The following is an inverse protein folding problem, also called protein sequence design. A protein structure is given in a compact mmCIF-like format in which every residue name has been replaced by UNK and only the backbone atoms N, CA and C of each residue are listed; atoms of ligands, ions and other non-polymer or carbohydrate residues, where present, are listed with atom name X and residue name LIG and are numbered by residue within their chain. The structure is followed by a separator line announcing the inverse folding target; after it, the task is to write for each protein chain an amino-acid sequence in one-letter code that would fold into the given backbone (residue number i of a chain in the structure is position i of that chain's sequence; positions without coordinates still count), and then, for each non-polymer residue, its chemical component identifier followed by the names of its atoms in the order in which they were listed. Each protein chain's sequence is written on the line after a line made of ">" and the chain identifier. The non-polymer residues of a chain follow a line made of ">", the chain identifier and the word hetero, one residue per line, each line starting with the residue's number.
data_IF_074864969759
#
_entry.id   IF_074864969759
#
_cell.length_a   1.000
_cell.length_b   1.000
_cell.length_c   1.000
_cell.angle_alpha   90.00
_cell.angle_beta   90.00
_cell.angle_gamma   90.00
#
_symmetry.space_group_name_H-M   'P 1'
#
loop_
_entity.id
_entity.type
_entity.pdbx_description
1 polymer ?
#
# COMPACT_ATOMS: atom_id res chain seq x y z
N UNK A 1 8.91 11.96 -13.66
CA UNK A 1 7.92 12.52 -13.37
C UNK A 1 7.81 14.12 -12.30
N UNK A 2 8.46 13.70 -10.96
CA UNK A 2 8.61 15.13 -9.76
C UNK A 2 9.28 15.60 -10.83
N UNK A 3 10.57 15.67 -11.09
CA UNK A 3 11.32 17.02 -11.59
C UNK A 3 10.56 17.75 -13.12
N UNK A 4 9.51 17.25 -13.51
CA UNK A 4 8.86 17.37 -14.87
C UNK A 4 7.80 18.23 -14.74
N UNK A 5 6.97 17.56 -13.55
CA UNK A 5 6.47 18.40 -12.70
C UNK A 5 6.41 19.56 -12.26
N UNK A 6 7.12 19.72 -11.40
CA UNK A 6 7.95 21.20 -11.01
C UNK A 6 8.40 22.39 -12.10
N UNK A 7 8.70 21.52 -12.97
CA UNK A 7 8.70 22.43 -14.28
C UNK A 7 7.78 23.25 -14.93
N UNK A 8 7.03 22.52 -14.43
CA UNK A 8 5.86 23.44 -15.43
C UNK A 8 4.84 23.79 -14.29
N UNK A 9 4.82 23.01 -12.62
CA UNK A 9 3.73 23.59 -12.19
C UNK A 9 4.53 23.93 -10.46
N UNK A 10 5.24 24.85 -10.08
CA UNK A 10 6.09 25.28 -9.16
C UNK A 10 5.36 24.98 -8.09
N UNK A 11 4.50 25.38 -7.81
CA UNK A 11 3.53 25.42 -6.46
C UNK A 11 3.16 23.78 -6.09
N UNK A 12 3.09 23.16 -6.84
CA UNK A 12 2.21 21.80 -6.38
C UNK A 12 2.99 20.81 -5.87
N UNK A 13 2.02 20.55 -4.39
CA UNK A 13 2.96 19.48 -3.42
C UNK A 13 2.64 17.75 -4.53
N UNK A 14 4.24 17.34 -4.65
CA UNK A 14 3.81 16.09 -5.34
C UNK A 14 3.48 15.30 -3.86
N UNK A 15 2.24 14.58 -3.61
CA UNK A 15 1.95 13.84 -2.77
C UNK A 15 2.25 12.56 -3.24
N UNK A 16 2.73 11.60 -2.20
CA UNK A 16 2.43 9.90 -2.79
C UNK A 16 1.45 9.72 -2.40
N UNK A 17 1.38 7.92 -3.14
CA UNK A 17 -0.05 7.39 -3.09
C UNK A 17 -0.05 6.85 -1.76
N UNK A 18 -0.76 6.94 -1.26
CA UNK A 18 -0.72 5.88 0.31
C UNK A 18 -1.01 4.60 -0.10
N UNK A 19 -1.88 4.19 -1.49
CA UNK A 19 -1.19 2.63 -1.90
C UNK A 19 -0.05 2.19 -1.65
N UNK A 20 0.52 2.76 -2.54
CA UNK A 20 2.17 2.70 -2.34
C UNK A 20 3.26 2.65 -0.73
N UNK A 21 2.59 3.87 -0.05
CA UNK A 21 3.16 3.13 0.95
C UNK A 21 2.77 1.93 2.14
N UNK A 22 1.33 1.54 1.78
CA UNK A 22 0.98 0.24 2.38
C UNK A 22 1.45 -0.67 1.60
N UNK A 23 1.93 -0.72 0.17
CA UNK A 23 2.71 -2.00 -0.89
C UNK A 23 3.68 -2.29 -0.21
N UNK A 24 4.41 -1.13 0.40
CA UNK A 24 6.09 -1.81 0.72
C UNK A 24 5.30 -2.53 1.88
N UNK A 25 4.87 -2.47 2.63
CA UNK A 25 4.44 -3.67 3.79
C UNK A 25 4.13 -4.80 3.43
N UNK A 26 2.47 -4.73 2.31
CA UNK A 26 2.13 -5.82 1.66
C UNK A 26 3.41 -6.92 1.62
N UNK A 27 4.40 -6.27 0.42
CA UNK A 27 5.45 -7.10 -0.07
C UNK A 27 6.18 -7.14 0.69
N UNK A 28 6.90 -7.17 1.68
CA UNK A 28 7.63 -7.13 3.07
C UNK A 28 7.03 -8.58 3.24
N UNK A 29 5.21 -8.59 3.63
CA UNK A 29 4.84 -9.71 4.09
C UNK A 29 4.71 -10.89 3.14
N UNK A 30 4.48 -10.69 1.62
CA UNK A 30 4.50 -11.28 0.97
C UNK A 30 6.05 -12.26 0.63
N UNK A 31 6.86 -11.57 0.30
CA UNK A 31 8.34 -12.10 0.75
C UNK A 31 8.41 -13.11 2.35
N UNK A 32 8.14 -12.74 3.57
CA UNK A 32 8.16 -13.64 4.63
C UNK A 32 7.45 -15.15 4.48
N UNK A 33 6.30 -14.83 3.45
CA UNK A 33 5.56 -15.95 3.15
C UNK A 33 6.51 -16.80 2.31
N UNK A 34 7.17 -16.36 0.94
CA UNK A 34 8.04 -17.09 0.28
C UNK A 34 9.12 -17.73 1.41
N UNK A 35 9.78 -17.46 2.34
CA UNK A 35 10.68 -18.39 2.72
C UNK A 35 9.85 -19.02 4.14
N UNK A 36 8.41 -18.75 4.12
CA UNK A 36 7.83 -20.00 4.90
C UNK A 36 7.21 -21.43 4.17
N UNK A 37 7.11 -20.69 2.57
CA UNK A 37 6.06 -21.37 1.56
C UNK A 37 6.80 -23.08 1.27
N UNK A 38 8.18 -23.21 1.87
CA UNK A 38 9.06 -24.40 1.38
C UNK A 38 8.38 -25.53 2.36
N UNK A 39 7.37 -25.30 3.46
CA UNK A 39 7.08 -26.90 4.06
C UNK A 39 5.57 -27.10 3.85
N UNK A 40 5.34 -28.25 3.74
CA UNK A 40 4.13 -29.51 3.21
C UNK A 40 2.61 -28.81 3.66
N UNK A 41 2.63 -26.96 3.72
CA UNK A 41 1.28 -26.71 4.14
C UNK A 41 0.27 -26.18 2.79
N UNK A 42 -0.81 -26.50 2.49
CA UNK A 42 -1.20 -26.23 1.24
C UNK A 42 -1.37 -24.78 0.84
N UNK A 43 -1.16 -24.55 -0.23
CA UNK A 43 -0.56 -23.48 -0.82
C UNK A 43 -2.62 -22.30 -0.70
N UNK A 44 -3.51 -22.84 -0.75
CA UNK A 44 -4.97 -22.29 -0.01
C UNK A 44 -4.76 -21.75 1.14
N UNK A 45 -4.37 -22.24 2.25
CA UNK A 45 -4.22 -21.87 3.80
C UNK A 45 -3.35 -20.38 3.84
N UNK A 46 -2.12 -20.74 3.13
CA UNK A 46 -1.02 -19.49 3.33
C UNK A 46 -1.56 -17.82 2.69
N UNK A 47 -2.24 -18.54 1.65
CA UNK A 47 -3.05 -17.11 0.53
C UNK A 47 -4.19 -16.95 1.60
N UNK A 48 -5.01 -17.52 2.42
CA UNK A 48 -5.67 -17.17 3.26
C UNK A 48 -5.73 -16.48 4.54
N UNK A 49 -4.46 -16.97 5.02
CA UNK A 49 -3.63 -16.17 5.98
C UNK A 49 -2.88 -15.09 5.87
N UNK A 50 -2.45 -14.67 4.84
CA UNK A 50 -1.92 -13.44 3.82
C UNK A 50 -2.74 -12.68 3.73
N UNK A 51 -4.14 -12.90 3.21
CA UNK A 51 -5.25 -12.07 2.97
C UNK A 51 -5.44 -11.43 4.59
N UNK A 52 -5.68 -12.13 5.67
CA UNK A 52 -5.76 -11.99 7.24
C UNK A 52 -4.59 -10.53 7.48
N UNK A 53 -3.51 -11.10 7.31
CA UNK A 53 -2.19 -10.34 8.13
C UNK A 53 -2.29 -9.27 6.85
N UNK A 54 -2.80 -8.66 6.17
CA UNK A 54 -2.99 -7.21 5.34
C UNK A 54 -4.32 -6.63 5.67
N UNK A 55 -5.36 -7.37 6.48
CA UNK A 55 -6.11 -6.36 6.49
C UNK A 55 -5.99 -5.72 7.88
N UNK A 56 -6.95 -5.06 8.56
CA UNK A 56 -7.20 -3.69 9.81
C UNK A 56 -7.41 -5.33 10.85
N UNK A 57 -6.88 -5.34 12.51
CA UNK A 57 -7.66 -6.14 12.98
C UNK A 57 -8.90 -6.35 13.39
N UNK A 58 -9.69 -4.80 13.36
CA UNK A 58 -10.69 -4.64 13.27
C UNK A 58 -11.71 -4.96 12.91
N UNK A 59 -11.26 -5.50 11.42
CA UNK A 59 -12.06 -5.96 10.35
C UNK A 59 -11.91 -7.96 10.76
N UNK A 60 -11.50 -8.47 11.25
CA UNK A 60 -10.83 -10.00 11.69
C UNK A 60 -12.12 -9.97 12.92
N UNK A 61 -12.55 -11.59 12.56
CA UNK A 61 -13.45 -12.32 13.88
C UNK A 61 -12.54 -12.47 14.46
N UNK A 62 -12.82 -13.27 15.41
CA UNK A 62 -11.73 -13.64 16.63
C UNK A 62 -10.86 -14.77 16.66
N UNK A 63 -11.71 -15.80 15.61
CA UNK A 63 -11.02 -17.16 15.37
C UNK A 63 -9.76 -16.24 13.93
N UNK A 64 -10.12 -15.57 13.12
CA UNK A 64 -9.47 -15.25 11.89
C UNK A 64 -7.85 -14.30 12.76
N UNK A 65 -8.63 -13.49 13.98
CA UNK A 65 -7.47 -13.19 14.76
C UNK A 65 -6.53 -13.78 15.55
N UNK A 66 -7.00 -15.32 15.97
CA UNK A 66 -6.29 -16.20 16.66
C UNK A 66 -5.13 -16.49 15.58
N UNK A 67 -5.69 -17.08 14.10
CA UNK A 67 -4.94 -17.10 12.97
C UNK A 67 -3.63 -16.32 12.93
N UNK A 68 -4.10 -15.58 12.73
CA UNK A 68 -2.88 -14.38 12.84
C UNK A 68 -2.08 -13.72 14.21
N UNK A 69 -2.50 -14.35 15.01
CA UNK A 69 -1.42 -14.61 16.40
C UNK A 69 -0.85 -15.80 16.36
N UNK A 70 -1.21 -16.48 15.92
CA UNK A 70 -0.55 -17.86 15.54
C UNK A 70 0.87 -17.89 14.87
N UNK A 71 0.26 -17.31 13.14
CA UNK A 71 1.11 -16.66 12.34
C UNK A 71 2.40 -15.77 13.10
N UNK A 72 2.11 -15.01 13.77
CA UNK A 72 3.20 -14.15 14.25
C UNK A 72 4.15 -14.92 15.27
N UNK A 73 3.86 -15.95 15.92
CA UNK A 73 4.60 -17.03 16.66
C UNK A 73 5.86 -17.53 15.83
N UNK A 74 5.40 -17.75 14.34
CA UNK A 74 6.33 -18.49 13.36
C UNK A 74 7.54 -17.93 13.10
N UNK A 75 7.62 -16.68 13.13
CA UNK A 75 8.73 -16.24 12.92
C UNK A 75 8.91 -14.51 13.27
N UNK A 76 9.67 -14.06 14.10
CA UNK A 76 10.01 -12.70 14.24
C UNK A 76 9.87 -11.65 13.45
N UNK A 77 10.36 -12.22 12.09
CA UNK A 77 10.30 -10.90 10.84
C UNK A 77 8.90 -10.86 10.59
N UNK A 78 8.17 -12.17 10.31
CA UNK A 78 6.55 -11.96 10.19
C UNK A 78 5.76 -10.70 11.42
N UNK A 79 6.21 -11.16 12.56
CA UNK A 79 5.90 -10.17 13.56
C UNK A 79 5.85 -9.30 12.93
N UNK A 80 7.38 -8.58 13.40
CA UNK A 80 7.92 -7.10 13.21
C UNK A 80 7.35 -6.50 12.18
N UNK A 81 7.04 -7.36 10.86
CA UNK A 81 6.23 -6.67 9.64
C UNK A 81 5.33 -5.97 9.68
N UNK A 82 4.24 -7.10 10.70
CA UNK A 82 2.94 -7.13 10.73
C UNK A 82 2.61 -6.20 11.28
N UNK A 83 3.55 -5.98 13.03
CA UNK A 83 3.22 -4.91 13.74
C UNK A 83 3.47 -3.72 12.82
N UNK A 84 4.39 -3.57 12.46
CA UNK A 84 5.17 -1.97 11.80
C UNK A 84 3.85 -2.06 10.75
N UNK A 85 2.89 -2.50 10.00
CA UNK A 85 2.05 -2.61 8.70
C UNK A 85 0.96 -1.77 10.22
N UNK A 86 0.83 -2.09 11.20
CA UNK A 86 -0.68 -2.01 12.02
C UNK A 86 -0.37 -0.51 12.39
N UNK A 87 1.07 -0.31 13.16
CA UNK A 87 1.54 1.10 13.74
C UNK A 87 1.36 1.94 12.58
N UNK A 88 1.53 1.48 10.82
CA UNK A 88 1.52 2.72 10.36
C UNK A 88 -0.14 2.84 9.86
N UNK A 89 -0.97 2.11 10.21
CA UNK A 89 -2.16 2.30 9.76
C UNK A 89 -2.92 3.09 10.99
N UNK A 90 -1.92 3.40 12.17
CA UNK A 90 -2.28 4.23 13.44
C UNK A 90 -1.93 5.78 13.08
N UNK A 91 -0.67 5.12 12.54
CA UNK A 91 0.05 7.27 11.79
C UNK A 91 -1.04 7.82 10.59
N UNK A 92 -1.63 7.10 9.63
CA UNK A 92 -2.00 7.22 8.72
C UNK A 92 -3.60 7.92 9.22
N UNK A 93 -4.05 7.51 10.72
CA UNK A 93 -5.21 8.31 10.98
C UNK A 93 -4.96 9.29 11.63
N UNK A 94 -3.53 10.20 11.08
CA UNK A 94 -3.53 11.66 11.84
C UNK A 94 -4.67 12.62 11.04
N UNK A 95 -5.06 13.27 11.85
CA UNK A 95 -6.27 14.47 11.75
C UNK A 95 -5.52 16.00 11.62
N UNK A 96 -3.58 15.81 11.93
CA UNK A 96 -3.60 17.25 11.85
C UNK A 96 -1.64 17.26 11.62
N UNK A 97 -1.21 18.11 10.96
CA UNK A 97 0.57 17.71 10.69
C UNK A 97 1.11 17.38 12.04
N UNK A 98 1.34 18.31 13.03
CA UNK A 98 1.44 18.54 14.07
C UNK A 98 1.37 16.90 14.52
N UNK A 99 0.17 15.96 14.80
CA UNK A 99 -0.20 14.56 14.88
C UNK A 99 0.71 13.85 14.11
N UNK A 100 0.36 13.85 12.52
CA UNK A 100 1.45 13.25 11.50
C UNK A 100 2.36 13.17 12.10
N UNK A 101 3.65 14.27 12.10
CA UNK A 101 4.77 14.37 12.58
C UNK A 101 4.77 13.64 13.58
N UNK A 102 4.78 13.75 15.02
CA UNK A 102 4.58 13.41 15.85
C UNK A 102 4.53 11.77 15.88
N UNK A 103 3.44 10.99 15.02
CA UNK A 103 3.06 9.76 15.27
C UNK A 103 4.19 9.35 14.50
N UNK A 104 4.45 9.42 13.74
CA UNK A 104 5.42 9.21 12.13
C UNK A 104 6.87 9.39 13.05
N UNK A 105 7.63 10.26 13.69
CA UNK A 105 8.60 10.08 14.52
C UNK A 105 9.07 8.67 15.54
N UNK A 106 7.69 8.63 16.28
CA UNK A 106 7.37 7.58 17.21
C UNK A 106 7.57 6.48 16.00
N UNK A 107 7.06 6.01 15.56
CA UNK A 107 6.95 4.70 14.40
C UNK A 107 8.46 4.82 14.22
N UNK A 108 8.61 5.88 13.46
CA UNK A 108 10.59 5.52 13.14
C UNK A 108 11.24 5.06 14.17
N UNK A 109 11.66 6.37 15.17
CA UNK A 109 12.37 5.44 16.58
C UNK A 109 11.84 4.16 16.92
N UNK A 110 10.64 3.96 16.90
CA UNK A 110 10.27 2.50 17.27
C UNK A 110 11.08 0.99 16.26
N UNK A 111 11.32 1.07 15.09
CA UNK A 111 11.51 0.51 14.01
C UNK A 111 12.62 0.63 13.12
N UNK A 112 13.39 2.12 13.30
CA UNK A 112 14.48 2.25 12.60
C UNK A 112 15.85 1.06 12.50
N UNK A 113 16.05 0.75 14.30
CA UNK A 113 16.99 -0.02 14.47
C UNK A 113 16.48 -1.73 14.65
N UNK A 114 15.13 -1.95 13.73
CA UNK A 114 14.62 -3.20 13.98
C UNK A 114 15.73 -4.41 13.87
N UNK A 115 15.60 -5.73 14.30
CA UNK A 115 16.15 -6.21 14.03
C UNK A 115 16.28 -7.22 12.26
N UNK A 116 14.41 -6.63 11.85
CA UNK A 116 14.20 -6.91 10.59
C UNK A 116 14.84 -6.14 9.65
N UNK A 117 15.14 -6.40 8.66
CA UNK A 117 15.66 -6.26 7.60
C UNK A 117 14.91 -5.22 6.90
N UNK A 118 14.01 -6.18 6.38
CA UNK A 118 12.55 -5.34 5.68
C UNK A 118 12.37 -4.34 6.26
N UNK A 119 11.88 -3.91 7.31
CA UNK A 119 10.95 -3.33 8.56
C UNK A 119 12.28 -2.03 8.60
N UNK A 120 13.50 -2.34 8.82
CA UNK A 120 14.69 -1.17 8.84
C UNK A 120 14.51 -0.50 7.32
N UNK A 121 14.61 -1.31 6.18
CA UNK A 121 14.20 -0.66 4.98
C UNK A 121 13.16 0.31 4.80
N UNK A 122 12.05 -0.73 5.17
CA UNK A 122 10.99 0.40 5.01
C UNK A 122 10.82 1.82 5.90
N UNK A 123 11.84 1.33 7.20
CA UNK A 123 11.68 3.28 8.21
C UNK A 123 12.86 4.11 7.32
N UNK A 124 13.72 3.81 6.93
CA UNK A 124 15.02 4.03 5.86
C UNK A 124 14.11 4.90 5.13
N UNK A 125 13.09 4.52 4.03
CA UNK A 125 12.47 4.75 2.70
C UNK A 125 11.29 6.12 3.58
N UNK A 126 10.72 5.88 4.97
CA UNK A 126 10.00 6.62 5.16
C UNK A 126 10.53 7.62 5.88
N UNK A 127 12.12 7.80 6.13
CA UNK A 127 12.66 9.01 7.01
C UNK A 127 12.50 10.06 5.66
N UNK A 128 13.50 9.01 4.68
CA UNK A 128 13.61 9.88 2.87
C UNK A 128 12.86 10.85 2.72
N UNK A 129 11.47 9.99 2.80
CA UNK A 129 10.24 11.04 1.99
C UNK A 129 9.40 11.62 2.93
N UNK A 130 9.85 12.11 4.32
CA UNK A 130 8.73 12.76 5.64
C UNK A 130 7.90 13.20 5.16
N UNK A 131 8.16 14.57 4.49
CA UNK A 131 7.36 15.57 3.73
C UNK A 131 6.30 14.67 3.22
N UNK A 132 6.41 14.42 2.32
CA UNK A 132 5.73 13.64 0.97
C UNK A 132 4.60 13.16 1.81
N UNK A 133 5.00 11.82 2.81
CA UNK A 133 3.99 11.03 3.43
C UNK A 133 3.45 11.69 4.41
N UNK A 134 3.89 13.19 5.16
CA UNK A 134 2.76 13.50 5.96
C UNK A 134 2.01 14.03 5.13
N UNK A 135 2.30 15.13 3.92
CA UNK A 135 1.12 15.48 3.13
C UNK A 135 0.38 14.19 2.21
N UNK A 136 0.69 13.07 2.22
CA UNK A 136 -0.18 11.70 1.64
C UNK A 136 -0.82 11.64 2.63
N UNK A 137 -0.78 11.59 4.21
CA UNK A 137 -1.67 11.25 5.55
C UNK A 137 -2.57 12.64 5.69
N UNK A 138 -2.12 13.45 5.19
CA UNK A 138 -3.36 14.72 5.44
C UNK A 138 -4.00 14.75 4.18
N UNK A 139 -3.54 14.50 2.83
CA UNK A 139 -4.45 14.40 1.77
C UNK A 139 -6.20 13.92 1.74
N UNK A 140 -7.19 14.49 1.07
CA UNK A 140 -8.18 14.22 1.09
C UNK A 140 -8.83 13.20 0.08
N UNK A 141 -7.41 13.63 -1.11
CA UNK A 141 -7.53 12.70 -2.15
C UNK A 141 -7.64 11.13 -1.76
N UNK A 142 -8.88 10.20 -2.35
CA UNK A 142 -7.99 8.69 -2.24
C UNK A 142 -7.47 8.61 -3.64
N UNK A 143 -6.74 7.97 -4.65
CA UNK A 143 -6.55 7.07 -5.86
C UNK A 143 -7.50 6.35 -6.27
N UNK A 144 -8.56 6.03 -5.43
CA UNK A 144 -9.54 4.80 -6.03
C UNK A 144 -10.51 4.98 -7.03
N UNK A 145 -10.71 6.56 -7.23
CA UNK A 145 -11.32 6.90 -8.56
C UNK A 145 -10.46 6.55 -9.83
N UNK A 146 -9.13 6.87 -9.16
CA UNK A 146 -8.02 7.30 -10.57
C UNK A 146 -7.53 5.46 -10.81
N UNK A 147 -7.98 4.86 -9.87
CA UNK A 147 -7.39 3.31 -10.16
C UNK A 147 -8.54 2.79 -10.60
N UNK A 148 -9.74 2.85 -10.42
CA UNK A 148 -11.05 2.11 -10.89
C UNK A 148 -10.86 3.12 -12.67
N UNK A 149 -10.86 3.73 -12.95
CA UNK A 149 -10.60 4.30 -14.17
C UNK A 149 -9.44 3.38 -15.27
N UNK A 150 -8.15 3.69 -14.34
CA UNK A 150 -7.19 2.78 -14.93
C UNK A 150 -7.34 1.13 -14.88
N UNK A 151 -8.45 0.33 -14.31
CA UNK A 151 -9.14 -0.97 -14.16
C UNK A 151 -9.95 -0.91 -15.08
N UNK A 152 -10.92 -0.12 -15.78
CA UNK A 152 -11.58 0.33 -16.89
C UNK A 152 -10.68 0.22 -18.08
N UNK A 153 -10.32 0.84 -18.08
CA UNK A 153 -9.16 1.34 -19.26
C UNK A 153 -8.39 -0.53 -19.57
N UNK A 154 -7.95 -1.31 -18.56
CA UNK A 154 -6.80 -2.09 -18.67
C UNK A 154 -8.13 -3.19 -18.99
N UNK A 155 -9.43 -2.96 -18.36
CA UNK A 155 -10.28 -4.40 -18.89
C UNK A 155 -10.99 -3.69 -20.21
N UNK A 156 -11.33 -2.80 -20.99
CA UNK A 156 -11.73 -2.47 -22.26
C UNK A 156 -10.18 -3.26 -23.16
N UNK A 157 -9.31 -2.54 -22.94
CA UNK A 157 -8.07 -3.65 -23.27
C UNK A 157 -7.69 -5.20 -23.69
N UNK A 158 -8.28 -5.96 -22.53
CA UNK A 158 -8.02 -7.13 -22.57
C UNK A 158 -9.33 -7.52 -23.47
N UNK A 159 -10.86 -6.91 -22.91
CA UNK A 159 -12.15 -7.11 -23.75
C UNK A 159 -11.88 -6.91 -25.17
N UNK A 160 -10.70 -6.64 -26.10
CA UNK A 160 -10.56 -6.36 -26.95
C UNK A 160 -9.38 -6.87 -27.83
N UNK A 161 -9.00 -7.98 -27.28
CA UNK A 161 -7.54 -8.36 -27.26
C UNK A 161 -6.36 -7.79 -27.57
N UNK A 162 -6.05 -6.53 -27.13
CA UNK A 162 -5.36 -5.68 -27.88
C UNK A 162 -5.82 -4.47 -29.03
N UNK A 163 -5.52 -3.43 -28.73
CA UNK A 163 -5.57 -2.64 -29.83
C UNK A 163 -4.08 -2.12 -30.74
N UNK A 164 -4.07 -2.57 -31.91
CA UNK A 164 -3.02 -2.20 -33.10
C UNK A 164 -3.07 -0.77 -33.22
N UNK A 165 -4.47 0.39 -33.32
CA UNK A 165 -4.22 1.77 -33.28
C UNK A 165 -4.65 2.10 -32.14
N UNK A 166 -3.90 3.06 -31.66
CA UNK A 166 -4.16 3.71 -30.46
C UNK A 166 -5.16 4.98 -30.23
N UNK A 167 -5.17 5.60 -31.55
CA UNK A 167 -6.39 6.40 -31.74
C UNK A 167 -8.10 5.59 -31.46
N UNK A 168 -7.58 4.27 -32.16
CA UNK A 168 -9.02 3.63 -31.95
C UNK A 168 -9.51 3.09 -30.20
N UNK A 169 -8.20 2.64 -29.72
CA UNK A 169 -8.39 2.98 -28.88
C UNK A 169 -8.17 3.66 -27.74
N UNK A 170 -8.15 5.01 -28.01
CA UNK A 170 -8.52 6.25 -27.18
C UNK A 170 -9.74 6.76 -27.46
N UNK A 171 -10.35 6.43 -28.75
CA UNK A 171 -11.87 6.71 -28.52
C UNK A 171 -12.80 5.29 -28.17
N UNK A 172 -12.60 4.60 -28.25
CA UNK A 172 -12.88 3.63 -27.02
C UNK A 172 -12.80 4.11 -25.53
N UNK A 173 -11.67 4.25 -24.88
CA UNK A 173 -11.94 4.78 -23.85
C UNK A 173 -12.77 6.07 -23.59
N UNK A 174 -12.57 7.49 -24.24
CA UNK A 174 -13.49 8.11 -24.40
C UNK A 174 -14.82 7.82 -24.41
N UNK A 175 -15.76 7.18 -25.30
CA UNK A 175 -16.82 6.70 -25.45
C UNK A 175 -17.40 6.48 -23.96
N UNK A 176 -16.75 5.64 -23.22
CA UNK A 176 -16.76 4.13 -22.39
C UNK A 176 -16.78 5.53 -21.18
N UNK A 177 -16.19 6.20 -21.48
CA UNK A 177 -15.71 7.46 -19.89
C UNK A 177 -16.55 8.63 -19.99
N UNK A 178 -17.09 8.60 -21.07
CA UNK A 178 -17.82 10.18 -21.11
C UNK A 178 -19.19 10.17 -20.58
N UNK A 179 -20.00 8.84 -20.47
CA UNK A 179 -21.16 8.98 -19.88
C UNK A 179 -20.97 9.00 -17.98
N UNK A 180 -19.38 9.28 -17.44
CA UNK A 180 -19.36 9.19 -15.76
C UNK A 180 -19.10 11.06 -15.53
N UNK A 181 -19.40 11.32 -16.33
CA UNK A 181 -19.18 13.27 -15.91
C UNK A 181 -20.36 14.08 -16.09
N UNK A 182 -21.38 13.11 -16.89
CA UNK A 182 -22.95 13.34 -16.85
C UNK A 182 -23.33 13.37 -15.55
#
# INVERSE_FOLDING_TARGET
>A
MKKAIQGVCPETKHVVDYFHVIQLFTEALDRCRQSFGKGNKKHGHVRYVCRLLTQCPEKLTEEERQTVREWQKESDSLQAVYQSLQHFRYVSKSQSERQAKRRLNAWVHRYLFCPCSAVRAIAKSLVKRTDEIISCILSPYSNGKMEGTNNKIKLMKRRGYGYRNIQRFALRVRLETANILS
#
